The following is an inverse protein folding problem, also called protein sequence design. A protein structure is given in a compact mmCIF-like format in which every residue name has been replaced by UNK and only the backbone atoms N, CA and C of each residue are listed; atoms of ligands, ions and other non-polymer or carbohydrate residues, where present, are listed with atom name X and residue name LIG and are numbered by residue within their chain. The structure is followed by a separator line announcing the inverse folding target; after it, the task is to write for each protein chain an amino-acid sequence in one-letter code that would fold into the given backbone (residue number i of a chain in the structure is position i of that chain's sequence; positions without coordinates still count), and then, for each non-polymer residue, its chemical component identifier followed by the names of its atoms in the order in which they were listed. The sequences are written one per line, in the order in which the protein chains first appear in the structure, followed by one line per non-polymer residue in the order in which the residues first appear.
data_IF_530671836291
#
_entry.id   IF_530671836291
#
_cell.length_a   1.000
_cell.length_b   1.000
_cell.length_c   1.000
_cell.angle_alpha   90.00
_cell.angle_beta   90.00
_cell.angle_gamma   90.00
#
_symmetry.space_group_name_H-M   'P 1'
#
loop_
_entity.id
_entity.type
_entity.pdbx_description
1 polymer ?
#
# COMPACT_ATOMS: atom_id res chain seq x y z
N UNK A 1 2.91 19.51 -3.11
CA UNK A 1 2.98 18.70 -4.37
C UNK A 1 2.10 17.66 -4.28
N UNK A 2 1.22 17.53 -5.13
CA UNK A 2 0.56 15.82 -5.32
C UNK A 2 1.67 14.51 -5.42
N UNK A 3 1.26 13.54 -4.92
CA UNK A 3 1.88 12.64 -4.98
C UNK A 3 1.03 11.57 -5.43
N UNK A 4 1.78 10.26 -6.24
CA UNK A 4 1.32 9.36 -6.80
C UNK A 4 1.45 8.10 -6.17
N UNK A 5 0.65 7.34 -5.55
CA UNK A 5 0.67 6.19 -4.38
C UNK A 5 0.46 5.16 -5.54
N UNK A 6 1.53 4.38 -5.75
CA UNK A 6 1.26 2.44 -6.37
C UNK A 6 0.39 1.90 -5.50
N UNK A 7 -0.56 1.10 -5.29
CA UNK A 7 -1.32 0.14 -5.14
C UNK A 7 -1.61 -1.25 -5.64
N UNK A 8 -0.62 -2.05 -5.47
CA UNK A 8 -0.89 -3.72 -6.08
C UNK A 8 -1.93 -4.04 -4.87
N UNK A 9 -3.13 -4.58 -5.46
CA UNK A 9 -4.11 -5.14 -4.87
C UNK A 9 -5.12 -5.67 -5.89
N UNK A 10 -5.69 -7.14 -5.51
CA UNK A 10 -6.46 -8.19 -6.45
C UNK A 10 -7.84 -8.30 -5.12
N UNK A 11 -8.25 -9.60 -6.17
CA UNK A 11 -9.19 -9.99 -5.48
C UNK A 11 -9.30 -10.62 -3.32
N UNK A 12 -9.95 -10.66 -2.92
CA UNK A 12 -9.83 -11.06 -1.33
C UNK A 12 -9.16 -10.04 -0.67
N UNK A 13 -8.99 -8.97 -0.99
CA UNK A 13 -8.00 -7.95 0.03
C UNK A 13 -8.65 -7.44 1.19
N UNK A 14 -8.24 -7.02 2.76
CA UNK A 14 -8.71 -7.21 3.25
C UNK A 14 -8.84 -5.23 3.40
N UNK A 15 -10.31 -5.41 3.50
CA UNK A 15 -11.39 -4.14 2.94
C UNK A 15 -10.87 -2.78 3.67
N UNK A 16 -10.08 -2.91 4.86
CA UNK A 16 -9.65 -1.99 6.28
C UNK A 16 -8.94 -1.15 5.38
N UNK A 17 -7.67 -2.56 5.00
CA UNK A 17 -6.10 -1.92 4.76
C UNK A 17 -6.04 -1.35 3.84
N UNK A 18 -6.81 -1.56 2.75
CA UNK A 18 -7.09 -0.79 1.88
C UNK A 18 -7.51 0.46 1.73
N UNK A 19 -9.07 0.24 2.35
CA UNK A 19 -10.44 1.94 1.97
C UNK A 19 -9.12 2.65 3.34
N UNK A 20 -9.07 2.85 4.45
CA UNK A 20 -8.38 3.50 5.25
C UNK A 20 -7.48 4.05 4.84
N UNK A 21 -6.03 3.67 4.53
CA UNK A 21 -5.12 4.56 3.75
C UNK A 21 -5.49 5.31 2.64
N UNK A 22 -6.26 4.76 1.47
CA UNK A 22 -6.78 5.31 0.73
C UNK A 22 -7.60 6.64 1.09
N UNK A 23 -8.57 6.84 1.66
CA UNK A 23 -8.96 7.55 2.33
C UNK A 23 -8.12 8.85 2.65
N UNK A 24 -6.91 8.26 3.65
CA UNK A 24 -6.16 9.54 3.84
C UNK A 24 -5.09 9.85 2.80
N UNK A 25 -4.84 9.24 2.05
CA UNK A 25 -3.69 9.92 1.05
C UNK A 25 -4.79 11.03 -0.03
N UNK A 26 -6.11 10.15 -0.03
CA UNK A 26 -6.56 11.46 -0.90
C UNK A 26 -7.26 12.36 -0.33
N UNK A 27 -7.35 12.38 1.19
CA UNK A 27 -7.72 13.65 1.99
C UNK A 27 -6.30 14.52 2.13
N UNK A 28 -5.27 14.07 1.91
CA UNK A 28 -3.65 14.86 2.01
C UNK A 28 -3.48 15.63 0.29
N UNK A 29 -4.02 15.01 -0.48
CA UNK A 29 -4.60 15.88 -1.54
C UNK A 29 -3.53 15.04 -2.80
N UNK A 30 -3.22 13.35 -2.21
CA UNK A 30 -2.55 12.70 -3.21
C UNK A 30 -3.31 11.44 -3.90
N UNK A 31 -2.70 11.41 -4.95
CA UNK A 31 -3.21 10.40 -6.00
C UNK A 31 -3.07 9.05 -5.70
N UNK A 32 -4.38 8.63 -5.69
CA UNK A 32 -4.02 6.67 -5.53
C UNK A 32 -4.18 6.34 -6.86
N UNK A 33 -3.43 5.00 -7.28
CA UNK A 33 -3.52 4.58 -8.20
C UNK A 33 -3.51 2.89 -8.18
N UNK A 34 -4.42 2.34 -8.49
CA UNK A 34 -4.40 1.43 -8.40
C UNK A 34 -4.39 -0.09 -9.54
N UNK A 35 -3.60 -1.10 -9.52
CA UNK A 35 -2.67 -1.76 -9.96
C UNK A 35 -3.21 -3.39 -10.00
N UNK A 36 -3.43 -3.78 -11.00
CA UNK A 36 -3.84 -5.53 -11.22
C UNK A 36 -3.35 -5.73 -12.72
N UNK A 37 -3.61 -7.42 -12.98
CA UNK A 37 -3.47 -7.73 -14.57
C UNK A 37 -4.24 -7.05 -15.83
N UNK A 38 -5.61 -6.62 -14.91
CA UNK A 38 -6.50 -5.28 -16.31
C UNK A 38 -6.82 -4.22 -15.16
N UNK A 39 -6.86 -3.22 -16.52
CA UNK A 39 -7.44 -1.98 -16.50
C UNK A 39 -9.15 -2.05 -16.23
N UNK A 40 -10.33 -1.46 -15.82
CA UNK A 40 -11.01 -1.48 -15.40
C UNK A 40 -11.24 -2.48 -14.90
N UNK A 41 -10.93 -3.59 -14.25
CA UNK A 41 -11.63 -4.65 -13.73
C UNK A 41 -12.06 -4.22 -12.08
N UNK A 42 -13.28 -4.75 -11.57
CA UNK A 42 -13.72 -4.51 -10.49
C UNK A 42 -12.77 -5.87 -9.31
N UNK A 43 -12.11 -5.15 -8.41
CA UNK A 43 -11.67 -6.31 -7.47
C UNK A 43 -12.42 -5.98 -5.89
N UNK A 44 -12.63 -7.03 -5.50
CA UNK A 44 -13.77 -7.20 -3.99
C UNK A 44 -12.95 -7.47 -3.18
N UNK A 45 -13.09 -6.85 -1.90
CA UNK A 45 -12.99 -7.20 -0.84
C UNK A 45 -12.93 -8.52 -0.20
N UNK A 46 -12.19 -9.47 0.76
CA UNK A 46 -12.62 -10.58 1.49
C UNK A 46 -14.01 -10.46 1.95
N UNK A 47 -14.28 -9.62 3.14
CA UNK A 47 -15.35 -9.15 3.40
C UNK A 47 -17.03 -8.74 2.88
N UNK A 48 -16.46 -8.12 1.59
CA UNK A 48 -17.24 -7.54 0.37
C UNK A 48 -17.50 -6.43 0.79
N UNK A 49 -17.01 -5.68 1.58
CA UNK A 49 -17.85 -4.07 2.18
C UNK A 49 -16.87 -2.83 1.20
N UNK A 50 -15.60 -3.56 0.60
CA UNK A 50 -14.92 -2.66 -0.23
C UNK A 50 -14.83 -3.47 -1.72
N UNK A 51 -15.06 -2.34 -2.74
CA UNK A 51 -15.51 -2.94 -4.20
C UNK A 51 -13.86 -1.84 -4.85
N UNK A 52 -13.52 -2.14 -5.57
CA UNK A 52 -12.17 -1.02 -6.44
C UNK A 52 -11.96 -1.21 -7.89
N UNK A 53 -12.15 -0.49 -8.66
CA UNK A 53 -11.70 -0.41 -9.79
C UNK A 53 -10.23 -0.37 -10.33
N UNK A 54 -9.73 -0.89 -10.90
CA UNK A 54 -8.12 -1.36 -11.10
C UNK A 54 -8.38 -0.15 -12.33
N UNK A 55 -7.70 1.12 -11.68
CA UNK A 55 -6.89 2.14 -12.45
C UNK A 55 -5.99 1.50 -14.04
N UNK A 56 -5.02 1.11 -13.57
CA UNK A 56 -3.89 0.53 -14.54
C UNK A 56 -3.77 -0.96 -14.80
N UNK A 57 -3.32 -1.74 -15.60
CA UNK A 57 -2.90 -2.67 -15.78
C UNK A 57 -1.02 -2.47 -15.37
N UNK A 58 -0.53 -3.59 -14.71
CA UNK A 58 0.90 -4.19 -14.53
C UNK A 58 1.99 -3.85 -15.68
N UNK A 59 1.48 -4.24 -16.68
CA UNK A 59 1.96 -3.99 -18.10
C UNK A 59 2.16 -2.76 -18.61
N UNK A 60 1.51 -1.65 -18.15
CA UNK A 60 1.54 -0.41 -18.61
C UNK A 60 1.97 1.06 -17.52
N UNK A 61 2.74 0.24 -16.45
CA UNK A 61 3.21 1.37 -15.28
C UNK A 61 4.44 1.05 -14.62
N UNK A 62 5.33 1.84 -14.38
CA UNK A 62 6.47 1.58 -14.26
C UNK A 62 6.71 2.08 -12.79
N UNK A 63 7.68 1.63 -11.75
CA UNK A 63 8.08 2.07 -10.30
C UNK A 63 8.26 3.49 -10.14
N UNK A 64 9.02 3.80 -11.23
CA UNK A 64 9.20 5.10 -11.71
C UNK A 64 8.76 6.34 -11.09
N UNK A 65 7.29 6.30 -11.72
CA UNK A 65 6.52 7.17 -11.95
C UNK A 65 5.46 7.25 -10.61
N UNK A 66 5.73 6.54 -9.38
CA UNK A 66 4.87 6.83 -8.55
C UNK A 66 6.13 7.67 -7.02
N UNK A 67 5.67 8.02 -6.13
CA UNK A 67 6.36 8.16 -5.34
C UNK A 67 6.38 7.30 -4.10
N UNK A 68 5.16 6.83 -4.00
CA UNK A 68 4.98 5.81 -2.73
C UNK A 68 4.87 4.29 -2.99
N UNK A 69 4.33 3.03 -2.67
CA UNK A 69 3.77 1.90 -2.83
C UNK A 69 2.84 1.01 -1.55
N UNK A 70 1.60 1.01 -1.63
CA UNK A 70 0.61 0.33 -0.84
C UNK A 70 0.89 -0.77 -1.29
N UNK A 71 0.93 -1.86 -0.14
CA UNK A 71 0.72 -3.52 -0.46
C UNK A 71 -0.09 -3.56 0.71
N UNK A 72 -1.91 -3.62 0.37
CA UNK A 72 -3.19 -4.09 1.25
C UNK A 72 -2.85 -6.12 1.60
N UNK A 73 -3.32 -6.14 2.94
CA UNK A 73 -3.03 -7.44 2.90
C UNK A 73 -4.43 -8.22 2.60
N UNK A 74 -5.02 -9.11 3.34
CA UNK A 74 -5.73 -10.69 3.27
C UNK A 74 -5.22 -11.16 2.16
N UNK A 75 -6.02 -12.07 1.12
CA UNK A 75 -5.69 -13.09 0.39
C UNK A 75 -4.64 -12.26 -1.08
N UNK A 76 -4.94 -11.11 -1.49
CA UNK A 76 -4.71 -10.54 -2.45
C UNK A 76 -3.26 -10.76 -2.39
N UNK A 77 -2.25 -10.15 -1.67
CA UNK A 77 -0.49 -10.20 -1.96
C UNK A 77 -0.56 -11.82 -2.30
N UNK A 78 -1.19 -12.81 -1.69
CA UNK A 78 -1.01 -14.47 -1.82
C UNK A 78 -0.75 -14.44 -3.57
N UNK A 79 -2.24 -13.69 -3.80
CA UNK A 79 -2.39 -14.16 -5.56
C UNK A 79 -1.11 -13.63 -6.09
N UNK A 80 -0.98 -12.04 -6.01
CA UNK A 80 -0.32 -11.62 -7.05
C UNK A 80 1.35 -12.24 -6.93
N UNK A 81 1.82 -12.72 -5.84
CA UNK A 81 3.33 -13.27 -5.63
C UNK A 81 3.46 -13.94 -6.45
N UNK A 82 2.45 -14.85 -7.26
CA UNK A 82 2.47 -15.95 -8.20
C UNK A 82 3.05 -15.58 -9.48
N UNK A 83 2.60 -14.38 -9.54
CA UNK A 83 2.85 -13.68 -10.77
C UNK A 83 4.19 -12.95 -10.82
N UNK A 84 5.34 -12.94 -11.73
CA UNK A 84 7.01 -12.64 -11.33
C UNK A 84 6.23 -10.75 -11.40
N UNK A 85 5.34 -10.27 -12.58
CA UNK A 85 5.40 -8.71 -12.85
C UNK A 85 5.15 -8.21 -11.54
N UNK A 86 4.50 -8.35 -10.77
CA UNK A 86 4.11 -7.87 -9.10
C UNK A 86 5.13 -7.95 -8.39
N UNK A 87 5.96 -9.33 -8.04
CA UNK A 87 7.28 -9.54 -8.01
C UNK A 87 8.31 -8.28 -7.83
N UNK A 88 8.80 -8.39 -9.41
CA UNK A 88 9.63 -7.27 -10.41
C UNK A 88 9.18 -6.07 -10.06
N UNK A 89 8.26 -5.83 -9.61
CA UNK A 89 7.61 -4.52 -9.88
C UNK A 89 7.75 -4.04 -8.26
N UNK A 90 7.38 -4.55 -7.40
CA UNK A 90 8.01 -4.65 -6.03
C UNK A 90 9.02 -4.41 -5.64
N UNK A 91 10.33 -5.17 -5.79
CA UNK A 91 11.53 -5.19 -5.40
C UNK A 91 12.23 -4.23 -6.23
N UNK A 92 11.96 -3.49 -7.38
CA UNK A 92 12.35 -2.42 -8.23
C UNK A 92 11.73 -1.32 -7.20
N UNK A 93 11.00 -1.19 -6.95
CA UNK A 93 10.12 -0.22 -5.87
C UNK A 93 11.03 0.01 -4.49
N UNK A 94 11.34 -1.01 -3.91
CA UNK A 94 12.64 -1.33 -2.59
C UNK A 94 14.05 -0.60 -3.13
N UNK A 95 14.28 -1.27 -3.95
CA UNK A 95 15.29 -0.71 -4.75
C UNK A 95 15.88 0.47 -4.83
N UNK A 96 14.88 1.09 -5.31
CA UNK A 96 14.37 3.07 -5.50
C UNK A 96 14.58 3.47 -4.33
N UNK A 97 14.59 2.94 -3.32
CA UNK A 97 14.36 3.81 -1.78
C UNK A 97 13.25 4.29 -1.60
N UNK A 98 12.34 4.44 -2.46
CA UNK A 98 10.83 4.88 -2.06
C UNK A 98 9.92 4.09 -1.17
N UNK A 99 9.57 5.02 -0.04
CA UNK A 99 8.88 4.86 0.47
C UNK A 99 7.60 3.48 0.46
N UNK A 100 7.61 1.93 1.16
CA UNK A 100 6.67 0.99 0.71
C UNK A 100 6.22 0.71 2.07
N UNK A 101 4.32 0.74 1.92
CA UNK A 101 3.57 0.75 2.99
C UNK A 101 3.28 -0.70 3.00
N UNK A 102 3.62 -1.78 3.90
CA UNK A 102 2.86 -3.09 3.90
C UNK A 102 1.84 -3.33 4.98
N UNK A 103 0.37 -3.37 4.36
CA UNK A 103 -0.17 -4.05 5.76
C UNK A 103 -0.55 -5.25 5.46
N UNK A 104 -0.52 -5.90 6.67
CA UNK A 104 -0.39 -7.68 6.59
C UNK A 104 -0.99 -8.37 8.04
N UNK A 105 -2.29 -7.76 8.76
CA UNK A 105 -2.63 -8.34 9.78
C UNK A 105 -3.91 -8.10 10.02
N UNK A 106 -5.02 -8.86 9.90
CA UNK A 106 -6.28 -8.85 10.49
C UNK A 106 -5.99 -9.04 11.77
N UNK A 107 -7.45 -9.74 12.22
CA UNK A 107 -7.83 -9.09 13.99
C UNK A 107 -7.05 -9.26 15.02
N UNK A 108 -5.75 -9.09 14.96
CA UNK A 108 -4.61 -9.08 16.20
C UNK A 108 -3.43 -8.52 16.77
N UNK A 109 -3.24 -7.50 16.22
CA UNK A 109 -2.40 -6.64 16.43
C UNK A 109 -2.43 -5.21 16.64
N UNK A 110 -2.65 -4.52 18.07
CA UNK A 110 -1.54 -3.77 18.81
C UNK A 110 -1.61 -2.17 18.73
N UNK A 111 -2.33 -1.47 19.66
CA UNK A 111 -1.56 -0.54 20.31
C UNK A 111 -0.18 -1.68 20.33
N UNK A 112 1.07 -1.25 19.89
CA UNK A 112 2.87 -1.42 20.25
C UNK A 112 3.10 -0.85 19.56
N UNK A 113 3.63 0.61 19.77
CA UNK A 113 4.49 1.30 20.17
C UNK A 113 5.71 -0.12 20.14
N UNK A 114 6.68 0.00 18.73
CA UNK A 114 7.96 -0.15 18.61
C UNK A 114 8.21 0.17 16.83
N UNK A 115 8.59 1.15 16.49
CA UNK A 115 9.60 1.53 15.44
C UNK A 115 11.04 1.93 16.62
N UNK A 116 11.49 1.15 16.65
CA UNK A 116 12.45 2.57 17.95
C UNK A 116 12.90 3.61 16.68
N UNK A 117 12.14 4.49 16.13
CA UNK A 117 12.48 5.68 16.17
C UNK A 117 11.38 6.90 17.21
N UNK A 118 12.27 7.10 17.97
CA UNK A 118 11.92 8.30 19.03
C UNK A 118 11.75 9.37 18.06
N UNK A 119 10.40 10.42 18.02
CA UNK A 119 10.09 11.35 17.12
C UNK A 119 11.18 12.39 18.01
N UNK A 120 12.20 12.68 17.24
CA UNK A 120 12.92 13.80 17.71
C UNK A 120 12.41 14.91 16.68
N UNK A 121 11.99 15.79 17.67
CA UNK A 121 11.74 17.66 17.62
C UNK A 121 12.82 18.32 18.29
N UNK A 122 13.41 18.93 17.25
CA UNK A 122 14.43 20.13 17.86
C UNK A 122 16.14 19.54 18.54
N UNK A 123 16.19 17.88 18.61
CA UNK A 123 17.65 17.77 19.03
C UNK A 123 18.12 17.56 20.15
N UNK A 124 16.94 17.58 21.47
CA UNK A 124 17.15 17.18 22.49
C UNK A 124 16.59 15.95 23.47
N UNK A 125 17.32 15.15 23.54
CA UNK A 125 16.20 13.53 24.50
C UNK A 125 15.91 14.30 25.62
N UNK A 126 14.77 13.95 26.01
CA UNK A 126 13.68 14.25 27.38
C UNK A 126 13.82 13.03 28.42
N UNK A 127 14.67 12.49 28.90
CA UNK A 127 14.58 12.11 30.00
C UNK A 127 13.67 12.26 30.96
N UNK A 128 13.03 10.43 31.07
CA UNK A 128 11.76 10.68 32.50
C UNK A 128 12.05 9.58 33.06
N UNK A 129 12.10 9.95 34.34
CA UNK A 129 11.76 9.36 35.81
C UNK A 129 10.21 8.34 35.61
#
# INVERSE_FOLDING_TARGET
MSKKIAVLITDEFEDSEFTSPAEAFRKAGHEVITIEKQAGKTVKGHKGEASVSIDKAIDEVQPAEFDALLLPGGHSPDSLRSDSRFVTFTRDFVDSGKPVFAICHGPQAADQRRSGARPQINGREIDRH
#
